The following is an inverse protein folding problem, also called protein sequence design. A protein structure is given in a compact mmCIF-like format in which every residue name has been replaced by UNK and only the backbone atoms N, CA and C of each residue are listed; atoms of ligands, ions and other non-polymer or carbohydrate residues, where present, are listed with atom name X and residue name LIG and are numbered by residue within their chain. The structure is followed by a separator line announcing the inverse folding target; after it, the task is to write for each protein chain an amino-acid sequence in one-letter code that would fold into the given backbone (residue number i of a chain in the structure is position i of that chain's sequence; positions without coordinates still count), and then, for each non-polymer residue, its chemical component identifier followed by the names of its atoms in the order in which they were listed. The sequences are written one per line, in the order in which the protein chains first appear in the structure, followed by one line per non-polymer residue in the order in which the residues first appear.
data_IF_298106397307
#
_entry.id   IF_298106397307
#
_cell.length_a   1.000
_cell.length_b   1.000
_cell.length_c   1.000
_cell.angle_alpha   90.00
_cell.angle_beta   90.00
_cell.angle_gamma   90.00
#
_symmetry.space_group_name_H-M   'P 1'
#
loop_
_entity.id
_entity.type
_entity.pdbx_description
1 polymer ?
#
# COMPACT_ATOMS: atom_id res chain seq x y z
N UNK A 1 -3.52 -15.99 5.22
CA UNK A 1 -2.35 -15.41 4.74
C UNK A 1 -2.20 -14.19 4.84
N UNK A 2 -1.45 -13.12 4.03
CA UNK A 2 -1.54 -11.96 4.08
C UNK A 2 -0.99 -11.26 2.81
N UNK A 3 -1.42 -10.54 2.36
CA UNK A 3 -1.20 -9.14 1.00
C UNK A 3 -0.03 -9.29 1.27
N UNK A 4 0.85 -8.92 0.22
CA UNK A 4 2.12 -8.02 -0.13
C UNK A 4 2.33 -7.26 -0.36
N UNK A 5 3.04 -6.40 -0.54
CA UNK A 5 3.30 -5.26 -1.54
C UNK A 5 4.34 -5.17 -2.76
N UNK A 6 4.46 -5.76 -3.77
CA UNK A 6 5.47 -6.08 -4.85
C UNK A 6 6.34 -4.39 -4.77
N UNK A 7 7.30 -4.12 -4.25
CA UNK A 7 8.17 -2.69 -4.12
C UNK A 7 8.70 -3.04 -5.50
N UNK A 8 9.16 -3.47 -6.44
CA UNK A 8 9.33 -3.55 -8.21
C UNK A 8 8.27 -2.24 -8.47
N UNK A 9 6.75 -3.01 -8.50
CA UNK A 9 5.79 -2.24 -9.28
C UNK A 9 5.10 -1.03 -8.86
N UNK A 10 5.69 -0.95 -6.95
CA UNK A 10 5.00 0.23 -5.83
C UNK A 10 5.68 1.41 -6.57
N UNK A 11 5.07 2.39 -6.94
CA UNK A 11 5.08 3.58 -6.81
C UNK A 11 5.30 4.87 -5.96
N UNK A 12 5.04 4.13 -4.88
CA UNK A 12 5.38 4.70 -3.33
C UNK A 12 4.26 5.98 -3.31
N UNK A 13 3.49 6.28 -3.89
CA UNK A 13 2.40 7.12 -4.19
C UNK A 13 1.65 7.55 -2.28
N UNK A 14 1.56 6.40 -1.78
CA UNK A 14 0.92 6.39 -0.78
C UNK A 14 -0.63 6.07 -0.49
N UNK A 15 -1.00 6.05 -1.69
CA UNK A 15 -2.75 5.70 -1.70
C UNK A 15 -3.61 4.65 -0.88
N UNK A 16 -2.65 3.71 -0.88
CA UNK A 16 -3.31 2.14 -0.06
C UNK A 16 -3.03 2.94 1.14
N UNK A 17 -2.28 3.79 1.67
CA UNK A 17 -2.23 4.03 3.18
C UNK A 17 -3.81 5.26 3.44
N UNK A 18 -3.99 6.16 2.18
CA UNK A 18 -4.99 7.03 2.24
C UNK A 18 -6.52 7.05 2.18
N UNK A 19 -6.48 5.27 1.45
CA UNK A 19 -8.02 4.89 0.82
C UNK A 19 -8.71 4.21 2.14
N UNK A 20 -7.98 4.30 3.45
CA UNK A 20 -8.78 3.53 4.26
C UNK A 20 -9.37 1.99 4.53
N UNK A 21 -8.51 1.31 4.41
CA UNK A 21 -8.40 -0.06 4.37
C UNK A 21 -9.36 -0.18 5.55
N UNK A 22 -10.37 -1.20 5.76
CA UNK A 22 -10.86 -1.67 7.20
C UNK A 22 -10.50 -1.58 8.41
N UNK A 23 -9.38 -2.49 8.52
CA UNK A 23 -8.75 -3.51 9.36
C UNK A 23 -7.25 -2.39 9.51
N UNK A 24 -7.27 -1.06 8.78
CA UNK A 24 -6.07 -0.55 8.51
C UNK A 24 -4.70 -0.99 8.79
N UNK A 25 -4.87 -2.37 8.23
CA UNK A 25 -3.51 -2.77 7.68
C UNK A 25 -2.55 -2.56 7.11
N UNK A 26 -2.25 -1.18 6.31
CA UNK A 26 -1.33 -0.40 5.51
C UNK A 26 -0.91 0.59 6.48
N UNK A 27 0.38 0.52 6.80
CA UNK A 27 1.28 1.26 7.17
C UNK A 27 2.57 2.07 6.83
N UNK A 28 2.94 2.89 6.62
CA UNK A 28 4.11 3.84 6.53
C UNK A 28 5.50 3.40 6.99
N UNK A 29 6.28 2.95 6.32
CA UNK A 29 7.42 2.58 7.18
C UNK A 29 8.45 3.61 7.04
N UNK A 30 8.73 3.81 5.87
CA UNK A 30 9.71 5.40 5.82
C UNK A 30 8.70 6.08 4.31
N UNK A 31 9.10 7.38 4.94
CA UNK A 31 8.60 8.79 4.57
C UNK A 31 9.69 9.24 3.91
N UNK A 32 10.03 9.76 2.78
CA UNK A 32 11.15 10.48 1.92
C UNK A 32 10.84 11.45 1.13
N UNK A 33 11.21 12.83 1.66
CA UNK A 33 11.70 13.48 0.90
C UNK A 33 12.73 13.31 -0.70
N UNK A 34 12.20 13.50 -1.72
CA UNK A 34 12.76 13.72 -2.77
C UNK A 34 13.43 15.63 -3.39
N UNK A 35 14.57 15.42 -3.83
CA UNK A 35 14.99 16.84 -4.13
C UNK A 35 14.04 17.51 -4.82
N UNK A 36 13.36 17.18 -5.74
CA UNK A 36 12.47 17.43 -7.01
C UNK A 36 11.05 17.82 -6.02
N UNK A 37 11.14 17.56 -5.16
CA UNK A 37 9.56 18.08 -3.62
C UNK A 37 9.01 16.76 -3.79
N UNK A 38 9.27 15.49 -4.42
CA UNK A 38 8.05 14.70 -4.26
C UNK A 38 8.50 13.99 -2.87
N UNK A 39 7.12 12.89 -2.52
CA UNK A 39 7.09 12.54 -0.94
C UNK A 39 6.90 11.32 -1.46
N UNK A 40 7.85 10.16 -1.54
CA UNK A 40 7.61 9.07 -1.70
C UNK A 40 7.47 8.42 -0.51
N UNK A 41 6.17 7.72 -0.33
CA UNK A 41 5.83 6.72 1.05
C UNK A 41 6.08 5.48 0.79
N UNK A 42 7.23 4.73 1.60
CA UNK A 42 7.48 3.44 1.47
C UNK A 42 6.49 2.49 2.31
N UNK A 43 5.41 1.99 1.70
CA UNK A 43 4.46 1.25 2.63
C UNK A 43 4.66 -0.49 2.80
N UNK A 44 4.26 -0.64 4.06
CA UNK A 44 3.62 -2.30 4.51
C UNK A 44 2.74 -2.54 4.67
N UNK A 45 2.44 -4.21 4.31
CA UNK A 45 0.99 -4.44 5.08
C UNK A 45 0.92 -5.48 6.40
N UNK A 46 0.55 -5.17 7.44
CA UNK A 46 0.35 -5.83 9.10
C UNK A 46 -0.56 -7.12 8.83
N UNK A 47 0.65 -8.00 8.51
CA UNK A 47 -0.21 -9.63 8.40
C UNK A 47 -1.25 -9.61 9.78
N UNK A 48 -1.46 -9.37 10.75
CA UNK A 48 -1.80 -9.34 11.70
C UNK A 48 -2.90 -8.74 11.81
N UNK A 49 -3.00 -7.79 10.68
CA UNK A 49 -4.37 -6.42 10.77
C UNK A 49 -5.25 -7.28 9.65
N UNK A 50 -4.26 -7.58 8.41
CA UNK A 50 -4.90 -8.18 7.38
C UNK A 50 -5.85 -8.72 7.00
N UNK A 51 -6.97 -9.06 7.09
CA UNK A 51 -8.16 -10.06 6.81
C UNK A 51 -8.17 -11.06 5.46
N UNK A 52 -7.42 -10.08 4.40
CA UNK A 52 -7.84 -10.73 3.13
C UNK A 52 -9.38 -10.44 2.36
N UNK A 53 -9.61 -9.10 2.98
CA UNK A 53 -10.96 -8.88 2.40
C UNK A 53 -11.58 -8.34 1.58
N UNK A 54 -10.18 -8.23 0.24
CA UNK A 54 -10.25 -8.04 -0.92
C UNK A 54 -10.55 -6.48 -1.47
N UNK A 55 -10.69 -5.47 -0.18
CA UNK A 55 -11.10 -4.05 -0.20
C UNK A 55 -10.10 -3.44 -1.03
N UNK A 56 -8.81 -3.91 -0.94
CA UNK A 56 -7.86 -3.26 -1.90
C UNK A 56 -8.18 -3.58 -3.41
N UNK A 57 -8.49 -4.17 -3.90
CA UNK A 57 -9.03 -4.79 -5.03
C UNK A 57 -9.77 -4.40 -5.35
N UNK A 58 -10.91 -3.77 -4.93
CA UNK A 58 -12.22 -3.55 -4.87
C UNK A 58 -12.48 -2.05 -6.06
N UNK A 59 -11.66 -1.24 -6.96
CA UNK A 59 -11.19 -0.49 -7.65
C UNK A 59 -9.65 -0.09 -8.38
N UNK A 60 -9.82 0.71 -9.51
CA UNK A 60 -8.55 0.67 -10.30
C UNK A 60 -7.30 1.64 -9.06
N UNK A 61 -8.22 2.52 -8.85
CA UNK A 61 -7.45 3.78 -7.90
C UNK A 61 -7.03 3.70 -6.70
N UNK A 62 -7.15 2.65 -5.96
CA UNK A 62 -6.75 1.80 -4.49
C UNK A 62 -5.13 1.29 -4.82
N UNK A 63 -4.66 0.85 -5.84
CA UNK A 63 -3.14 0.62 -6.34
C UNK A 63 -3.18 0.99 -7.46
N UNK A 64 -3.09 2.16 -8.50
CA UNK A 64 -2.98 2.41 -9.87
C UNK A 64 -2.01 1.44 -10.53
N UNK A 65 -0.60 1.42 -10.05
CA UNK A 65 0.54 0.06 -9.96
C UNK A 65 0.56 -1.12 -9.77
N UNK A 66 -0.94 -1.37 -8.88
CA UNK A 66 -1.12 -3.05 -9.06
C UNK A 66 -0.11 -3.74 -8.84
N UNK A 67 0.26 -3.02 -7.54
CA UNK A 67 1.61 -3.58 -6.71
C UNK A 67 1.15 -4.18 -5.26
N UNK A 68 -0.13 -4.50 -4.97
CA UNK A 68 -0.29 -5.13 -3.93
C UNK A 68 -1.19 -6.26 -4.76
N UNK A 69 -0.14 -7.97 -3.83
CA UNK A 69 -0.03 -9.08 -4.34
C UNK A 69 -0.86 -10.13 -3.56
N UNK A 70 -1.58 -11.30 -3.21
CA UNK A 70 -1.33 -12.43 -2.37
C UNK A 70 -0.20 -12.85 -2.36
N UNK A 71 0.04 -13.01 -0.73
CA UNK A 71 0.89 -13.12 0.06
C UNK A 71 1.70 -15.03 0.08
#
# INVERSE_FOLDING_TARGET
MAYKIDTKKCLKCGLCVTQGCPEKAFVVDKKVKEDDGLILYTTRINPKKCTECDECFSFEWWCPAKAIVKG
#
